data_IF_181515456021
#
_entry.id   IF_181515456021
#
_cell.length_a   1.000
_cell.length_b   1.000
_cell.length_c   1.000
_cell.angle_alpha   90.00
_cell.angle_beta   90.00
_cell.angle_gamma   90.00
#
_symmetry.space_group_name_H-M   'P 1'
#
loop_
_entity.id
_entity.type
_entity.pdbx_description
1 polymer ?
#
# COMPACT_ATOMS: atom_id res chain seq x y z
N UNK A 1 0.00 -4.71 -4.84
CA UNK A 1 -0.23 -3.47 -5.56
C UNK A 1 1.33 -2.76 -5.85
N UNK A 2 1.97 -2.51 -5.42
CA UNK A 2 3.44 -1.77 -6.27
C UNK A 2 3.67 -2.56 -7.87
N UNK A 3 3.69 -3.99 -8.04
CA UNK A 3 3.53 -4.36 -9.64
C UNK A 3 2.35 -3.39 -10.45
N UNK A 4 1.11 -3.48 -9.83
CA UNK A 4 0.12 -2.99 -10.86
C UNK A 4 0.17 -1.53 -10.98
N UNK A 5 0.66 -0.63 -9.88
CA UNK A 5 0.96 0.51 -10.35
C UNK A 5 2.47 0.79 -11.31
N UNK A 6 3.24 0.12 -11.51
CA UNK A 6 4.46 -0.16 -12.16
C UNK A 6 3.48 -0.48 -13.34
N UNK A 7 2.74 -1.41 -13.74
CA UNK A 7 2.39 -1.73 -14.80
C UNK A 7 1.28 -0.66 -15.42
N UNK A 8 0.40 -0.20 -14.87
CA UNK A 8 -0.47 0.96 -15.24
C UNK A 8 0.68 2.69 -15.47
N UNK A 9 1.60 3.11 -14.69
CA UNK A 9 2.00 3.93 -15.07
C UNK A 9 3.18 4.11 -15.48
N UNK A 10 4.16 3.33 -15.89
CA UNK A 10 5.13 3.21 -16.52
C UNK A 10 5.62 2.53 -18.29
N UNK A 11 6.47 3.13 -18.19
CA UNK A 11 6.80 2.26 -19.69
C UNK A 11 7.11 0.85 -19.86
N UNK A 12 6.85 0.13 -20.78
CA UNK A 12 6.82 -1.38 -21.25
C UNK A 12 8.84 -1.73 -21.06
N UNK A 13 9.14 -0.92 -21.50
CA UNK A 13 11.02 -0.87 -21.43
C UNK A 13 11.27 -1.53 -19.56
N UNK A 14 10.88 -0.03 -19.05
CA UNK A 14 11.33 -0.33 -17.33
C UNK A 14 10.74 -1.31 -16.92
N UNK A 15 9.16 -1.51 -17.23
CA UNK A 15 8.53 -2.51 -16.85
C UNK A 15 9.48 -3.87 -16.07
N UNK A 16 9.97 -4.51 -17.37
CA UNK A 16 10.61 -5.75 -16.84
C UNK A 16 11.78 -5.73 -15.74
N UNK A 17 12.45 -4.49 -15.50
CA UNK A 17 13.13 -4.22 -14.53
C UNK A 17 12.52 -4.48 -13.16
N UNK A 18 11.93 -3.42 -13.27
CA UNK A 18 10.97 -3.09 -11.85
C UNK A 18 10.54 -4.01 -11.35
N UNK A 19 9.45 -5.25 -12.41
CA UNK A 19 9.02 -6.42 -12.10
C UNK A 19 9.84 -7.39 -11.47
N UNK A 20 11.08 -7.32 -12.05
CA UNK A 20 11.91 -8.22 -11.96
C UNK A 20 12.54 -8.11 -10.27
N UNK A 21 12.92 -6.70 -10.06
CA UNK A 21 13.12 -6.02 -8.70
C UNK A 21 12.25 -6.47 -7.83
N UNK A 22 10.94 -6.27 -7.84
CA UNK A 22 9.77 -6.90 -7.01
C UNK A 22 9.83 -7.95 -6.55
N UNK A 23 10.00 -8.71 -7.79
CA UNK A 23 10.48 -9.89 -7.61
C UNK A 23 11.59 -10.59 -6.63
N UNK A 24 12.33 -10.13 -7.12
CA UNK A 24 13.85 -10.40 -6.03
C UNK A 24 13.47 -9.82 -4.66
N UNK A 25 12.65 -8.72 -4.37
CA UNK A 25 12.39 -7.99 -3.23
C UNK A 25 11.45 -8.75 -2.16
N UNK A 26 10.20 -9.81 -3.15
CA UNK A 26 9.30 -10.65 -2.43
C UNK A 26 10.90 -12.13 -1.71
N UNK A 27 11.38 -12.90 -2.82
CA UNK A 27 12.08 -13.97 -2.37
C UNK A 27 13.14 -13.40 -1.14
N UNK A 28 13.22 -12.39 -1.03
CA UNK A 28 14.11 -11.88 0.16
C UNK A 28 13.28 -11.70 1.23
N UNK A 29 12.19 -10.86 1.07
CA UNK A 29 11.71 -10.91 2.11
C UNK A 29 10.71 -12.15 2.53
N UNK A 30 10.80 -12.84 2.20
CA UNK A 30 9.87 -14.38 2.28
C UNK A 30 10.90 -15.23 2.47
N UNK A 31 12.25 -15.02 2.02
CA UNK A 31 13.52 -15.56 3.18
C UNK A 31 13.76 -15.26 4.75
N UNK A 32 13.77 -13.49 4.84
CA UNK A 32 14.26 -12.64 5.94
C UNK A 32 12.87 -12.99 6.83
N UNK A 33 11.54 -13.60 6.61
CA UNK A 33 10.25 -14.11 7.55
C UNK A 33 10.42 -15.14 8.46
N UNK A 34 11.30 -15.92 7.71
CA UNK A 34 11.55 -17.32 8.45
C UNK A 34 12.01 -17.15 10.09
N UNK A 35 13.22 -16.42 10.08
CA UNK A 35 13.97 -15.75 10.97
C UNK A 35 13.57 -14.56 12.39
N UNK A 36 12.43 -14.09 11.60
CA UNK A 36 12.05 -12.43 12.47
C UNK A 36 10.43 -12.55 12.18
N UNK A 37 9.96 -12.82 13.49
CA UNK A 37 8.39 -12.72 13.82
C UNK A 37 7.69 -11.25 14.31
N UNK A 38 8.57 -10.62 14.10
CA UNK A 38 8.11 -9.37 15.13
C UNK A 38 7.76 -8.53 13.99
N UNK A 39 6.31 -7.54 13.68
CA UNK A 39 5.55 -7.55 12.88
C UNK A 39 6.59 -5.57 12.67
N UNK A 40 7.16 -5.39 13.07
CA UNK A 40 8.17 -4.35 12.29
C UNK A 40 8.84 -4.34 11.73
N UNK A 41 9.13 -6.30 10.89
CA UNK A 41 10.01 -6.26 9.54
C UNK A 41 8.85 -6.06 8.73
N UNK A 42 7.76 -6.50 8.77
CA UNK A 42 6.97 -6.39 8.13
C UNK A 42 6.13 -4.73 7.44
N UNK A 43 6.39 -3.86 8.58
CA UNK A 43 6.54 -2.61 8.51
C UNK A 43 7.81 -2.12 6.86
N UNK A 44 8.84 -2.48 7.51
CA UNK A 44 9.81 -1.99 6.82
C UNK A 44 9.95 -2.56 5.52
N UNK A 45 8.78 -3.32 5.09
CA UNK A 45 9.30 -3.98 3.79
C UNK A 45 7.88 -3.83 3.01
N UNK A 46 6.67 -3.38 3.36
CA UNK A 46 5.69 -2.90 2.80
C UNK A 46 5.76 -1.18 2.93
N UNK A 47 6.35 -0.65 3.38
CA UNK A 47 6.42 0.86 3.46
C UNK A 47 7.26 1.76 2.30
N UNK A 48 8.30 1.52 2.15
CA UNK A 48 8.75 1.27 0.64
C UNK A 48 8.23 1.04 -0.58
N UNK A 49 7.75 -0.25 -0.27
CA UNK A 49 6.38 -0.56 -1.33
C UNK A 49 5.06 0.64 -1.96
N UNK A 50 4.67 0.97 -0.50
CA UNK A 50 3.47 1.96 -0.66
C UNK A 50 3.93 3.55 -1.03
N UNK A 51 5.20 3.60 -0.74
CA UNK A 51 5.88 5.13 -0.86
C UNK A 51 6.22 5.15 -2.40
N UNK A 52 6.72 4.17 -3.08
CA UNK A 52 6.47 3.77 -4.80
C UNK A 52 5.59 3.96 -5.30
N UNK A 53 4.45 3.42 -4.43
CA UNK A 53 2.82 3.53 -5.07
C UNK A 53 2.47 4.83 -4.93
N UNK A 54 2.94 5.69 -3.88
CA UNK A 54 2.81 7.03 -3.61
C UNK A 54 3.40 7.66 -4.72
N UNK A 55 4.48 7.58 -4.94
CA UNK A 55 5.26 8.56 -5.89
C UNK A 55 4.72 7.81 -7.68
N UNK A 56 4.61 7.12 -7.24
CA UNK A 56 3.46 6.67 -9.17
C UNK A 56 2.47 7.32 -9.46
N UNK A 57 1.46 6.84 -8.12
CA UNK A 57 0.22 7.96 -8.43
C UNK A 57 0.30 8.96 -8.29
N UNK A 58 1.46 10.01 -7.48
CA UNK A 58 1.36 11.60 -7.29
C UNK A 58 1.75 11.67 -8.75
N UNK A 59 2.46 11.50 -9.51
CA UNK A 59 2.98 11.71 -10.90
C UNK A 59 2.24 11.41 -11.53
N UNK A 60 1.18 10.52 -11.56
CA UNK A 60 0.06 10.24 -12.63
C UNK A 60 -1.32 11.18 -12.33
N UNK A 61 -1.45 11.47 -11.29
CA UNK A 61 -2.46 12.60 -11.18
C UNK A 61 -2.08 14.02 -11.20
N UNK A 62 -0.48 14.39 -10.77
CA UNK A 62 0.25 15.24 -11.93
C UNK A 62 -0.07 15.43 -13.72
N UNK A 63 0.42 14.69 -13.88
CA UNK A 63 0.61 14.56 -15.24
C UNK A 63 -0.66 14.47 -16.35
N UNK A 64 -1.55 13.12 -15.70
CA UNK A 64 -2.90 13.02 -16.13
C UNK A 64 -4.06 13.15 -16.02
N UNK A 65 -3.89 14.10 -14.57
CA UNK A 65 -5.47 14.38 -13.50
C UNK A 65 -6.34 13.22 -13.11
N UNK A 66 -5.83 11.70 -13.34
CA UNK A 66 -6.48 10.62 -13.81
C UNK A 66 -7.08 10.82 -11.90
N UNK A 67 -8.57 10.68 -12.04
CA UNK A 67 -9.81 10.69 -10.77
C UNK A 67 -8.92 9.27 -10.12
N UNK A 68 -8.84 8.34 -10.47
CA UNK A 68 -8.32 7.42 -9.41
C UNK A 68 -7.27 7.17 -8.83
N UNK A 69 -6.30 8.10 -9.17
CA UNK A 69 -5.15 8.25 -8.61
C UNK A 69 -5.09 8.96 -6.91
N UNK A 70 -6.00 9.73 -6.94
CA UNK A 70 -6.15 10.44 -5.45
C UNK A 70 -6.78 9.44 -4.67
N UNK A 71 -7.76 8.48 -4.92
CA UNK A 71 -8.31 7.79 -4.28
C UNK A 71 -6.97 6.48 -3.55
N UNK A 72 -6.40 6.14 -4.35
CA UNK A 72 -5.50 5.12 -4.18
C UNK A 72 -4.16 5.96 -3.04
N UNK A 73 -3.88 7.22 -3.43
CA UNK A 73 -2.90 8.00 -2.58
C UNK A 73 -4.11 8.16 -1.39
N UNK A 74 -4.95 8.46 -0.88
CA UNK A 74 -5.85 8.57 0.07
C UNK A 74 -5.94 7.02 0.84
N UNK A 75 -6.48 6.37 0.10
CA UNK A 75 -6.10 5.07 0.61
C UNK A 75 -5.10 4.68 1.58
N UNK A 76 -4.15 4.79 0.81
CA UNK A 76 -2.86 4.40 1.34
C UNK A 76 -2.14 5.14 2.13
N UNK A 77 -2.76 6.67 2.53
CA UNK A 77 -2.12 7.62 3.56
C UNK A 77 -3.66 7.00 4.83
N UNK A 78 -4.80 6.28 4.81
CA UNK A 78 -5.24 5.96 5.83
C UNK A 78 -4.74 4.73 5.83
N UNK A 79 -4.51 3.69 5.48
CA UNK A 79 -3.61 2.35 5.64
C UNK A 79 -2.37 2.40 6.77
N UNK A 80 -1.59 3.67 6.92
CA UNK A 80 -0.33 4.22 7.41
C UNK A 80 -1.12 4.83 9.12
N UNK A 81 -2.12 5.21 8.29
CA UNK A 81 -2.94 6.27 10.36
C UNK A 81 -3.33 4.79 10.67
N UNK A 82 -4.15 3.56 9.99
CA UNK A 82 -4.47 2.32 10.28
C UNK A 82 -3.32 1.49 11.50
N UNK A 83 -2.07 1.32 10.38
CA UNK A 83 -0.73 0.70 10.94
C UNK A 83 -0.16 1.65 12.14
N UNK A 84 -0.28 3.07 12.50
CA UNK A 84 0.23 4.04 13.70
C UNK A 84 -0.68 3.33 14.29
N UNK A 85 -2.03 2.93 14.37
CA UNK A 85 -2.91 3.17 15.11
C UNK A 85 -2.77 1.07 16.07
N UNK A 86 -2.51 0.41 14.86
CA UNK A 86 -2.02 -1.04 15.66
C UNK A 86 -0.69 -0.98 16.17
N UNK A 87 0.13 -0.16 15.95
CA UNK A 87 1.09 -0.34 16.74
C UNK A 87 1.34 0.54 18.48
N UNK A 88 0.33 1.47 18.29
CA UNK A 88 -0.27 1.84 19.45
C UNK A 88 -0.68 1.18 20.66
N UNK A 89 -0.71 1.21 22.02
CA UNK A 89 -1.51 0.82 22.63
C UNK A 89 -2.96 1.54 22.75
N UNK A 90 -3.30 1.90 22.25
CA UNK A 90 -4.47 2.44 22.84
C UNK A 90 -5.70 1.67 22.70
N UNK A 91 -6.51 1.63 23.97
CA UNK A 91 -7.47 0.87 24.39
C UNK A 91 -8.45 1.22 24.74
N UNK A 92 -9.91 1.67 23.62
CA UNK A 92 -10.59 2.43 23.84
C UNK A 92 -11.52 1.67 25.22
N UNK A 93 -11.90 0.35 24.61
CA UNK A 93 -12.64 -0.68 25.63
C UNK A 93 -12.01 -1.90 25.76
N UNK A 94 -12.07 -3.22 26.76
CA UNK A 94 -11.71 -4.34 26.82
C UNK A 94 -12.06 -5.28 25.60
N UNK A 95 -13.49 -4.75 24.93
CA UNK A 95 -13.58 -5.48 23.49
C UNK A 95 -13.17 -4.96 22.69
N UNK A 96 -12.79 -3.67 22.47
CA UNK A 96 -12.48 -2.86 21.87
C UNK A 96 -10.99 -2.12 21.77
N UNK A 97 -10.11 -3.05 21.04
CA UNK A 97 -8.68 -2.53 21.45
C UNK A 97 -8.04 -1.89 20.41
N UNK A 98 -6.83 -1.50 19.75
CA UNK A 98 -5.97 -0.82 19.00
C UNK A 98 -6.42 -2.00 17.56
N UNK A 99 -6.24 -3.18 17.82
CA UNK A 99 -6.06 -3.86 16.50
C UNK A 99 -7.82 -3.62 16.29
N UNK A 100 -8.73 -3.63 17.02
CA UNK A 100 -10.42 -3.73 16.50
C UNK A 100 -10.60 -2.17 15.12
N UNK A 101 -9.84 -1.36 16.47
CA UNK A 101 -9.82 0.32 15.48
C UNK A 101 -9.23 -0.03 14.50
N UNK A 102 -7.61 -0.58 14.33
CA UNK A 102 -7.15 -0.77 13.51
C UNK A 102 -7.90 -1.47 12.19
N UNK A 103 -9.00 -2.51 12.30
CA UNK A 103 -9.74 -2.79 11.45
C UNK A 103 -10.80 -2.12 11.07
N UNK A 104 -11.54 -1.42 11.90
CA UNK A 104 -12.22 -0.21 11.22
C UNK A 104 -11.81 0.69 10.05
N UNK A 105 -10.82 1.44 10.88
CA UNK A 105 -9.62 2.16 10.11
C UNK A 105 -9.50 1.41 8.65
N UNK A 106 -8.70 0.69 8.80
CA UNK A 106 -8.16 -0.29 7.51
C UNK A 106 -9.97 -0.60 6.29
N UNK A 107 -11.19 -0.68 6.83
CA UNK A 107 -12.03 -0.64 5.93
C UNK A 107 -12.47 0.37 5.04
N UNK A 108 -11.92 1.48 6.11
CA UNK A 108 -12.36 2.62 5.18
C UNK A 108 -11.37 2.91 4.01
N UNK A 109 -9.88 2.12 4.34
CA UNK A 109 -8.84 2.36 3.57
C UNK A 109 -9.09 1.59 2.46
N UNK A 110 -9.53 0.58 2.60
CA UNK A 110 -9.97 -0.37 1.20
C UNK A 110 -11.37 0.21 0.48
N UNK A 111 -12.20 0.90 0.74
CA UNK A 111 -13.33 1.67 0.18
C UNK A 111 -12.17 2.46 -0.31
N UNK A 112 -11.52 3.42 0.33
CA UNK A 112 -10.92 4.37 -0.84
C UNK A 112 -10.27 3.32 -2.21
N UNK A 113 -9.57 2.43 -1.49
CA UNK A 113 -8.92 1.89 -2.82
C UNK A 113 -9.22 1.28 -4.10
N UNK A 114 -10.63 0.76 -3.57
CA UNK A 114 -11.40 0.41 -4.07
C UNK A 114 -12.11 1.16 -5.51
N UNK A 115 -12.78 2.29 -4.95
CA UNK A 115 -13.19 3.60 -5.54
C UNK A 115 -11.88 3.93 -6.55
N UNK A 116 -10.68 3.69 -6.04
CA UNK A 116 -9.94 4.12 -6.92
C UNK A 116 -9.33 2.93 -8.44
N UNK A 117 -9.11 1.69 -7.89
CA UNK A 117 -9.37 0.85 -8.74
C UNK A 117 -10.51 1.02 -9.40
N UNK A 118 -11.72 0.98 -9.36
CA UNK A 118 -13.19 1.05 -10.09
C UNK A 118 -12.71 2.47 -11.14
N UNK A 119 -12.18 3.43 -10.77
CA UNK A 119 -12.35 4.45 -11.64
C UNK A 119 -11.09 4.58 -12.63
N UNK A 120 -9.96 3.25 -12.95
CA UNK A 120 -9.64 2.99 -14.14
C UNK A 120 -10.89 2.37 -14.91
N UNK A 121 -10.95 2.75 -15.83
CA UNK A 121 -11.82 2.43 -16.97
C UNK A 121 -10.96 1.95 -18.03
N UNK A 122 -11.39 0.99 -17.98
CA UNK A 122 -11.07 -0.02 -19.50
C UNK A 122 -10.78 0.73 -20.68
N UNK A 123 -9.74 1.08 -21.11
CA UNK A 123 -8.96 2.02 -22.32
C UNK A 123 -9.06 0.45 -23.09
#
# INVERSE_FOLDING_TARGET
MLTAAIVASVPRPLQFWLLGFAAIKLVVYVAWMTAHQDFRYVIYDYAPSMAGVLLLQGWVAYRWREKGAGWIIGGILVSFIAAHVQQSDINIHEHFNHNDLYHLIQIGAMWLLYQGGRSFKDR
#
